data_IF_953720688597
#
_entry.id   IF_953720688597
#
_cell.length_a   1.000
_cell.length_b   1.000
_cell.length_c   1.000
_cell.angle_alpha   90.00
_cell.angle_beta   90.00
_cell.angle_gamma   90.00
#
_symmetry.space_group_name_H-M   'P 1'
#
loop_
_entity.id
_entity.type
_entity.pdbx_description
1 polymer ?
#
# COMPACT_ATOMS: atom_id res chain seq x y z
N UNK A 1 -11.09 -19.92 32.06
CA UNK A 1 -11.25 -18.39 31.45
C UNK A 1 -10.28 -19.06 30.04
N UNK A 2 -11.20 -19.15 28.75
CA UNK A 2 -10.95 -19.66 27.78
C UNK A 2 -12.03 -19.12 26.45
N UNK A 3 -12.18 -18.12 26.67
CA UNK A 3 -12.98 -17.56 25.42
C UNK A 3 -12.78 -15.67 25.29
N UNK A 4 -11.78 -15.15 24.71
CA UNK A 4 -11.65 -14.23 24.12
C UNK A 4 -10.51 -13.32 23.56
N UNK A 5 -9.58 -14.41 22.36
CA UNK A 5 -8.94 -13.56 21.76
C UNK A 5 -9.13 -14.21 20.43
N UNK A 6 -10.11 -13.78 19.26
CA UNK A 6 -10.56 -13.85 18.17
C UNK A 6 -11.24 -12.47 18.03
N UNK A 7 -10.09 -11.40 17.82
CA UNK A 7 -11.04 -10.31 17.20
C UNK A 7 -10.18 -9.22 16.62
N UNK A 8 -8.96 -9.32 16.47
CA UNK A 8 -7.98 -8.32 15.48
C UNK A 8 -7.75 -8.71 14.34
N UNK A 9 -8.63 -9.11 13.64
CA UNK A 9 -8.56 -8.81 12.10
C UNK A 9 -8.39 -7.27 11.82
N UNK A 10 -7.60 -6.63 11.97
CA UNK A 10 -6.95 -5.29 11.38
C UNK A 10 -7.36 -5.21 9.85
N UNK A 11 -8.21 -4.87 9.17
CA UNK A 11 -8.40 -4.57 7.42
C UNK A 11 -7.14 -3.84 7.05
N UNK A 12 -6.20 -4.43 6.00
CA UNK A 12 -5.24 -3.57 5.14
C UNK A 12 -6.11 -2.43 4.41
N UNK A 13 -5.69 -1.82 4.85
CA UNK A 13 -5.43 -0.20 4.13
C UNK A 13 -4.58 0.01 3.13
N UNK A 14 -4.82 -0.41 1.85
CA UNK A 14 -4.27 -0.51 0.50
C UNK A 14 -3.52 1.30 0.60
N UNK A 15 -2.57 2.17 0.71
CA UNK A 15 -1.65 3.42 0.43
C UNK A 15 -1.56 3.46 -0.66
N UNK A 16 -2.08 4.32 -1.75
CA UNK A 16 -1.61 4.73 -3.05
C UNK A 16 -0.06 5.13 -2.85
N UNK A 17 0.66 4.00 -3.11
CA UNK A 17 2.58 4.23 -2.80
C UNK A 17 2.92 4.75 -3.55
N UNK A 18 2.74 6.43 -3.66
CA UNK A 18 3.26 7.62 -4.08
C UNK A 18 3.73 7.22 -5.86
N UNK A 19 2.49 7.06 -6.29
CA UNK A 19 2.15 7.53 -7.81
C UNK A 19 1.57 8.51 -7.84
N UNK A 20 1.71 9.33 -9.01
CA UNK A 20 0.85 10.51 -8.75
C UNK A 20 -0.41 10.60 -9.42
N UNK A 21 -1.29 11.21 -9.87
CA UNK A 21 -3.15 11.21 -10.52
C UNK A 21 -3.35 10.39 -11.32
N UNK A 22 -2.39 9.68 -11.90
CA UNK A 22 -2.19 8.81 -13.37
C UNK A 22 -2.19 7.41 -12.98
N UNK A 23 -1.57 7.43 -11.29
CA UNK A 23 -0.72 6.08 -10.90
C UNK A 23 0.42 5.73 -11.73
N UNK A 24 0.75 6.53 -11.84
CA UNK A 24 2.32 6.39 -12.15
C UNK A 24 3.56 7.05 -11.37
N UNK A 25 4.39 6.59 -11.59
CA UNK A 25 6.09 6.76 -10.33
C UNK A 25 7.28 6.95 -11.19
N UNK A 26 7.61 7.47 -10.75
CA UNK A 26 9.25 8.18 -11.34
C UNK A 26 10.37 7.53 -10.57
N UNK A 27 10.82 6.39 -10.74
CA UNK A 27 12.38 6.59 -10.42
C UNK A 27 12.96 6.94 -10.03
N UNK A 28 13.59 7.04 -8.66
CA UNK A 28 14.38 8.51 -8.70
C UNK A 28 16.31 8.06 -8.54
N UNK A 29 16.36 6.80 -8.86
CA UNK A 29 17.40 6.41 -9.18
C UNK A 29 17.65 6.12 -10.42
N UNK A 30 17.00 5.72 -11.69
CA UNK A 30 16.90 5.43 -13.27
C UNK A 30 16.44 6.53 -13.59
N UNK A 31 15.35 7.12 -13.21
CA UNK A 31 14.77 8.36 -13.98
C UNK A 31 13.59 7.45 -14.61
N UNK A 32 13.29 6.19 -14.63
CA UNK A 32 12.06 5.55 -15.26
C UNK A 32 10.83 5.68 -14.63
N UNK A 33 10.15 6.24 -15.51
CA UNK A 33 8.51 6.47 -15.17
C UNK A 33 8.05 4.89 -15.82
N UNK A 34 7.24 4.95 -14.37
CA UNK A 34 6.16 3.41 -14.74
C UNK A 34 4.84 3.33 -14.40
N UNK A 35 4.13 3.32 -15.06
CA UNK A 35 3.10 3.47 -14.58
C UNK A 35 2.14 1.75 -14.54
N UNK A 36 1.55 2.12 -13.11
CA UNK A 36 0.40 1.26 -12.22
C UNK A 36 -0.72 0.34 -13.49
#
# INVERSE_FOLDING_TARGET
>A
MAAAIIACATGAFAHSGGTDANGCHTNHKTGAYHCH
#
